data_IF_616769273392
#
_entry.id   IF_616769273392
#
_cell.length_a   1.000
_cell.length_b   1.000
_cell.length_c   1.000
_cell.angle_alpha   90.00
_cell.angle_beta   90.00
_cell.angle_gamma   90.00
#
_symmetry.space_group_name_H-M   'P 1'
#
loop_
_entity.id
_entity.type
_entity.pdbx_description
1 polymer ?
#
# COMPACT_ATOMS: atom_id res chain seq x y z
N UNK A 1 13.13 -60.71 12.25
CA UNK A 1 13.27 -59.90 10.77
C UNK A 1 12.26 -59.09 10.68
N UNK A 2 11.09 -58.91 11.27
CA UNK A 2 10.68 -57.84 10.95
C UNK A 2 10.83 -56.27 12.09
N UNK A 3 11.18 -55.99 12.74
CA UNK A 3 11.71 -55.09 13.28
C UNK A 3 13.36 -54.10 13.21
N UNK A 4 13.98 -55.25 12.28
CA UNK A 4 15.06 -54.40 11.20
C UNK A 4 14.04 -53.96 10.19
N UNK A 5 12.80 -54.78 9.44
CA UNK A 5 12.60 -54.01 8.41
C UNK A 5 11.80 -52.55 8.68
N UNK A 6 11.61 -52.38 9.66
CA UNK A 6 10.72 -51.35 10.14
C UNK A 6 11.91 -50.12 10.60
N UNK A 7 12.76 -50.52 11.36
CA UNK A 7 14.05 -49.24 11.24
C UNK A 7 14.16 -48.55 10.14
N UNK A 8 14.59 -50.00 9.37
CA UNK A 8 15.28 -49.53 7.76
C UNK A 8 14.83 -48.92 7.14
N UNK A 9 13.04 -48.57 7.05
CA UNK A 9 12.46 -47.71 6.72
C UNK A 9 11.81 -46.52 7.12
N UNK A 10 11.97 -46.45 8.38
CA UNK A 10 12.22 -45.36 9.18
C UNK A 10 13.04 -44.57 9.00
N UNK A 11 14.21 -44.74 8.81
CA UNK A 11 16.00 -44.68 8.76
C UNK A 11 15.88 -43.49 7.00
N UNK A 12 15.12 -44.60 6.61
CA UNK A 12 15.12 -44.26 4.72
C UNK A 12 14.27 -43.02 4.92
N UNK A 13 12.69 -43.25 5.29
CA UNK A 13 12.01 -42.09 5.29
C UNK A 13 12.83 -40.99 5.95
N UNK A 14 13.12 -40.74 7.16
CA UNK A 14 13.87 -39.76 7.75
C UNK A 14 14.93 -38.95 6.81
N UNK A 15 15.95 -39.61 5.98
CA UNK A 15 16.76 -39.35 5.40
C UNK A 15 16.47 -38.75 4.23
N UNK A 16 14.46 -39.12 3.72
CA UNK A 16 14.39 -38.24 2.53
C UNK A 16 13.83 -37.27 3.02
N UNK A 17 13.20 -37.27 4.46
CA UNK A 17 12.73 -36.08 4.77
C UNK A 17 13.84 -35.06 5.13
N UNK A 18 14.53 -35.23 5.63
CA UNK A 18 16.01 -34.23 5.78
C UNK A 18 16.64 -33.63 4.40
N UNK A 19 16.56 -34.59 3.69
CA UNK A 19 16.89 -34.26 2.20
C UNK A 19 15.95 -32.95 0.83
N UNK A 20 14.82 -33.40 1.25
CA UNK A 20 13.56 -32.80 0.89
C UNK A 20 13.61 -31.37 1.88
N UNK A 21 13.61 -31.39 2.86
CA UNK A 21 13.68 -30.50 3.93
C UNK A 21 14.98 -29.21 3.22
N UNK A 22 16.05 -30.07 3.46
CA UNK A 22 17.57 -28.74 3.09
C UNK A 22 17.25 -28.90 1.46
N UNK A 23 16.85 -29.22 0.68
CA UNK A 23 16.85 -28.95 -0.76
C UNK A 23 15.50 -27.80 -0.84
N UNK A 24 14.63 -27.57 -0.11
CA UNK A 24 13.37 -26.92 -0.21
C UNK A 24 13.44 -25.59 1.07
N UNK A 25 14.44 -25.45 1.82
CA UNK A 25 15.02 -24.61 2.65
C UNK A 25 15.58 -23.72 1.95
N UNK A 26 16.66 -23.83 1.02
CA UNK A 26 16.96 -22.48 -0.05
C UNK A 26 16.19 -21.82 -1.37
N UNK A 27 14.83 -22.66 -1.33
CA UNK A 27 13.63 -22.65 -2.28
C UNK A 27 12.85 -21.25 -1.39
N UNK A 28 12.84 -21.42 -0.21
CA UNK A 28 12.09 -20.68 0.81
C UNK A 28 12.60 -19.32 1.51
N UNK A 29 14.22 -19.43 1.39
CA UNK A 29 14.99 -18.33 1.88
C UNK A 29 14.75 -17.27 0.50
N UNK A 30 15.19 -18.12 -0.74
CA UNK A 30 14.87 -16.70 -1.58
C UNK A 30 13.12 -16.30 -2.07
N UNK A 31 12.33 -17.32 -1.83
CA UNK A 31 11.07 -16.79 -1.88
C UNK A 31 10.90 -15.70 -0.53
N UNK A 32 11.37 -16.01 0.37
CA UNK A 32 10.87 -14.94 1.45
C UNK A 32 11.97 -13.82 0.84
N UNK A 33 12.95 -13.78 0.31
CA UNK A 33 13.91 -12.26 0.01
C UNK A 33 12.96 -11.57 -0.86
N UNK A 34 12.56 -12.53 -1.98
CA UNK A 34 11.68 -12.13 -3.35
C UNK A 34 10.23 -10.75 -2.39
N UNK A 35 9.84 -11.77 -1.59
CA UNK A 35 8.62 -11.13 -1.47
C UNK A 35 9.00 -10.05 -0.30
N UNK A 36 9.67 -10.15 0.21
CA UNK A 36 10.44 -8.79 1.19
C UNK A 36 11.14 -7.51 -0.28
N UNK A 37 11.67 -7.85 -1.00
CA UNK A 37 11.76 -7.19 -2.20
C UNK A 37 10.57 -6.64 -2.31
N UNK A 38 9.72 -7.17 -3.20
CA UNK A 38 8.37 -6.93 -3.69
C UNK A 38 7.69 -5.84 -3.06
N UNK A 39 7.20 -6.35 -1.15
CA UNK A 39 6.39 -5.44 -0.39
C UNK A 39 7.64 -4.26 -0.01
N UNK A 40 9.28 -4.00 -0.17
CA UNK A 40 9.41 -2.62 -0.03
C UNK A 40 9.23 -1.72 -1.16
N UNK A 41 9.42 -2.50 -2.19
CA UNK A 41 8.69 -1.33 -3.64
C UNK A 41 7.90 -1.08 -3.35
N UNK A 42 6.56 -2.13 -3.19
CA UNK A 42 4.93 -1.18 -3.22
C UNK A 42 4.99 -0.05 -2.02
N UNK A 43 6.10 -0.23 -1.11
CA UNK A 43 5.75 0.65 0.38
C UNK A 43 6.51 1.97 -0.20
N UNK A 44 7.66 1.81 -0.31
CA UNK A 44 8.57 2.83 -1.06
C UNK A 44 8.24 3.56 -2.44
N UNK A 45 7.56 2.90 -3.24
CA UNK A 45 7.06 3.69 -4.50
C UNK A 45 5.67 4.29 -4.73
N UNK A 46 4.72 3.52 -3.70
CA UNK A 46 3.80 3.82 -3.48
C UNK A 46 3.48 4.65 -2.33
N UNK A 47 3.92 4.47 -1.20
CA UNK A 47 3.93 5.78 -0.10
C UNK A 47 4.77 6.71 -0.39
N UNK A 48 6.03 6.38 0.04
CA UNK A 48 7.01 7.28 -0.21
C UNK A 48 7.45 8.24 -1.32
N UNK A 49 7.14 7.98 -2.80
CA UNK A 49 6.99 8.38 -3.40
C UNK A 49 5.71 10.06 -3.61
N UNK A 50 4.62 8.47 -3.23
CA UNK A 50 3.57 9.54 -3.38
C UNK A 50 3.40 11.04 -2.34
N UNK A 51 4.56 10.57 -1.27
CA UNK A 51 4.54 12.12 0.05
C UNK A 51 5.02 12.84 -0.65
N UNK A 52 6.82 12.68 -1.63
CA UNK A 52 7.20 13.56 -2.25
C UNK A 52 6.64 14.32 -3.21
N UNK A 53 5.41 13.51 -4.06
CA UNK A 53 4.87 14.20 -4.55
C UNK A 53 3.23 15.16 -4.65
N UNK A 54 3.16 14.97 -2.91
CA UNK A 54 1.85 15.62 -2.28
C UNK A 54 3.03 16.91 -1.80
N UNK A 55 3.54 17.02 -1.47
CA UNK A 55 4.91 18.00 -1.24
C UNK A 55 4.83 19.09 -2.16
N UNK A 56 5.37 18.71 -3.80
CA UNK A 56 4.94 19.38 -5.08
C UNK A 56 4.24 19.95 -5.22
N UNK A 57 2.89 19.10 -4.75
CA UNK A 57 1.67 19.82 -5.03
C UNK A 57 1.31 20.46 -3.97
N UNK A 58 1.38 20.30 -3.10
CA UNK A 58 1.42 21.67 -1.61
C UNK A 58 2.47 23.03 -2.08
N UNK A 59 3.22 22.86 -2.53
CA UNK A 59 4.43 23.67 -3.04
C UNK A 59 3.40 25.07 -4.26
N UNK A 60 2.77 23.99 -5.01
CA UNK A 60 2.05 24.63 -6.52
C UNK A 60 1.26 25.23 -6.07
N UNK A 61 0.48 24.76 -5.42
CA UNK A 61 -0.89 25.54 -4.40
C UNK A 61 -0.68 26.90 -3.71
N UNK A 62 0.60 26.83 -2.92
CA UNK A 62 1.19 27.62 -2.06
C UNK A 62 1.48 28.78 -2.99
N UNK A 63 2.54 28.90 -3.71
CA UNK A 63 2.79 29.48 -4.85
C UNK A 63 1.95 30.59 -5.83
N UNK A 64 1.03 30.13 -5.95
CA UNK A 64 0.13 30.92 -6.85
C UNK A 64 0.04 29.93 -8.47
N UNK A 65 0.48 28.73 -8.51
CA UNK A 65 1.43 28.47 -9.54
C UNK A 65 -0.20 28.36 -10.49
N UNK A 66 0.16 28.48 -11.72
CA UNK A 66 -0.77 27.77 -12.99
C UNK A 66 -1.81 26.79 -13.02
N UNK A 67 -2.71 26.32 -13.14
CA UNK A 67 -3.92 25.36 -13.25
C UNK A 67 -2.63 24.39 -13.73
N UNK A 68 -2.09 25.01 -15.01
CA UNK A 68 -1.30 23.21 -15.59
C UNK A 68 -0.29 23.06 -14.91
N UNK A 69 0.21 23.54 -13.75
CA UNK A 69 1.45 23.19 -13.09
C UNK A 69 0.65 22.85 -11.71
N UNK A 70 -0.24 23.01 -11.50
CA UNK A 70 -0.91 22.10 -10.16
C UNK A 70 -1.36 20.56 -10.92
N UNK A 71 -1.92 21.13 -12.10
CA UNK A 71 -2.43 19.62 -12.23
C UNK A 71 -1.76 18.65 -12.98
N UNK A 72 0.31 18.86 -13.46
CA UNK A 72 0.67 18.18 -13.78
C UNK A 72 1.46 17.41 -12.56
N UNK A 73 1.76 18.63 -11.04
CA UNK A 73 1.85 17.97 -10.11
C UNK A 73 1.08 16.50 -9.37
N UNK A 74 -0.70 17.19 -9.47
CA UNK A 74 -1.30 16.06 -9.14
C UNK A 74 -1.40 15.09 -10.04
N UNK A 75 -1.28 14.97 -11.24
CA UNK A 75 -0.29 13.77 -12.20
C UNK A 75 0.24 13.13 -12.21
N UNK A 76 1.40 13.20 -11.68
CA UNK A 76 2.32 12.97 -10.89
C UNK A 76 2.06 12.11 -9.29
N UNK A 77 1.36 12.46 -8.17
CA UNK A 77 0.87 12.02 -6.99
C UNK A 77 -0.02 11.14 -7.93
N UNK A 78 -1.01 10.84 -8.82
CA UNK A 78 -1.85 9.93 -8.97
C UNK A 78 -0.99 8.91 -9.98
N UNK A 79 0.14 9.27 -10.44
CA UNK A 79 0.86 7.76 -10.94
C UNK A 79 1.52 7.37 -10.35
N UNK A 80 1.76 8.14 -8.67
CA UNK A 80 2.81 7.04 -7.69
C UNK A 80 1.77 6.51 -6.67
N UNK A 81 0.48 7.17 -6.68
CA UNK A 81 -0.13 6.11 -5.91
C UNK A 81 -1.02 4.87 -6.83
N UNK A 82 -1.06 5.45 -8.31
CA UNK A 82 -1.35 4.09 -9.19
C UNK A 82 0.27 3.09 -9.48
N UNK A 83 0.83 3.27 -9.15
CA UNK A 83 2.03 2.22 -9.05
C UNK A 83 2.29 1.02 -7.37
N UNK A 84 2.05 2.02 -6.51
CA UNK A 84 1.15 1.48 -5.31
C UNK A 84 0.12 0.25 -5.44
N UNK A 85 -0.59 1.01 -6.25
CA UNK A 85 -2.00 0.08 -6.82
C UNK A 85 -1.57 -1.28 -7.20
N UNK A 86 -0.95 -1.16 -8.16
CA UNK A 86 -0.52 -2.19 -8.88
C UNK A 86 0.68 -3.19 -8.29
N UNK A 87 1.52 -2.53 -7.10
CA UNK A 87 2.89 -3.54 -6.54
C UNK A 87 1.85 -4.43 -5.67
N UNK A 88 0.51 -3.66 -4.91
CA UNK A 88 -0.11 -4.53 -3.75
C UNK A 88 -0.70 -5.21 -4.49
N UNK A 89 -1.07 -5.47 -5.55
CA UNK A 89 -2.34 -6.60 -6.64
C UNK A 89 -1.18 -7.69 -6.68
N UNK A 90 -0.16 -7.23 -7.72
CA UNK A 90 0.78 -8.32 -7.44
C UNK A 90 1.54 -9.16 -6.14
N UNK A 91 1.56 -8.30 -5.40
CA UNK A 91 1.85 -9.11 -3.75
C UNK A 91 0.87 -9.86 -3.46
N UNK A 92 -0.81 -9.59 -4.25
CA UNK A 92 -2.08 -10.57 -3.55
C UNK A 92 -1.19 -12.33 -3.09
N UNK A 93 -0.75 -12.56 -4.97
CA UNK A 93 -0.83 -14.05 -4.94
C UNK A 93 0.37 -14.25 -3.50
N UNK A 94 1.63 -13.62 -3.21
CA UNK A 94 2.36 -13.93 -2.68
C UNK A 94 1.85 -13.55 -0.98
N UNK A 95 0.98 -12.97 -0.54
CA UNK A 95 0.06 -12.90 0.61
C UNK A 95 -0.88 -14.17 0.56
N UNK A 96 -1.56 -15.00 -0.17
CA UNK A 96 -2.20 -15.70 -0.16
C UNK A 96 -1.17 -17.28 -0.29
N UNK A 97 -0.15 -17.33 -0.47
CA UNK A 97 0.70 -18.08 -0.71
C UNK A 97 1.38 -18.07 0.92
N UNK A 98 1.45 -17.28 1.17
CA UNK A 98 2.82 -17.68 2.84
C UNK A 98 1.13 -17.16 3.86
N UNK A 99 0.52 -16.59 3.42
CA UNK A 99 -0.27 -16.08 5.05
C UNK A 99 -2.04 -16.57 4.99
N UNK A 100 -2.41 -17.09 3.90
CA UNK A 100 -4.00 -17.40 3.53
C UNK A 100 -4.17 -15.61 4.13
N UNK A 101 -4.08 -14.72 3.16
CA UNK A 101 -4.22 -13.36 3.65
C UNK A 101 -4.28 -12.62 2.27
N UNK A 102 -4.57 -11.55 2.40
CA UNK A 102 -4.91 -10.56 1.19
C UNK A 102 -4.49 -9.33 1.33
N UNK A 103 -3.83 -8.99 0.08
CA UNK A 103 -3.57 -7.69 0.06
C UNK A 103 -4.81 -6.24 -1.12
N UNK A 104 -6.01 -7.22 -0.91
CA UNK A 104 -7.17 -6.51 -1.30
C UNK A 104 -7.62 -5.11 -1.05
N UNK A 105 -7.61 -5.04 0.55
CA UNK A 105 -7.35 -3.86 1.16
C UNK A 105 -6.84 -2.56 0.62
N UNK A 106 -5.11 -3.25 0.82
CA UNK A 106 -3.88 -2.37 0.37
C UNK A 106 -4.37 -1.41 -0.44
N UNK A 107 -4.21 -2.79 -2.29
CA UNK A 107 -4.57 -2.21 -3.16
C UNK A 107 -5.92 -1.23 -3.36
N UNK A 108 -7.01 -1.65 -2.73
CA UNK A 108 -7.92 -1.01 -3.04
C UNK A 108 -7.97 0.62 -2.44
N UNK A 109 -7.45 1.01 -1.27
CA UNK A 109 -7.13 2.00 -0.37
C UNK A 109 -5.92 2.87 -1.52
N UNK A 110 -5.26 2.59 -2.14
CA UNK A 110 -4.32 3.08 -2.53
C UNK A 110 -5.46 3.32 -4.19
N UNK A 111 -6.20 2.69 -5.06
CA UNK A 111 -7.13 2.85 -6.05
C UNK A 111 -8.02 4.08 -5.39
N UNK A 112 -8.44 4.04 -4.21
CA UNK A 112 -9.54 5.22 -3.84
C UNK A 112 -8.53 6.52 -3.51
N UNK A 113 -7.27 6.53 -3.03
CA UNK A 113 -6.72 7.69 -3.25
C UNK A 113 -6.09 7.60 -4.60
N UNK A 114 -5.71 7.47 -5.43
CA UNK A 114 -5.50 7.60 -6.97
C UNK A 114 -6.97 8.20 -7.11
N UNK A 115 -7.96 7.70 -7.24
CA UNK A 115 -10.02 7.74 -7.79
C UNK A 115 -9.99 9.27 -7.14
N UNK A 116 -9.70 9.95 -5.87
CA UNK A 116 -9.67 11.32 -4.92
C UNK A 116 -8.39 12.35 -5.91
N UNK A 117 -7.30 11.96 -6.16
CA UNK A 117 -6.41 12.79 -7.17
C UNK A 117 -7.06 12.86 -8.21
N UNK A 118 -7.01 11.99 -8.94
CA UNK A 118 -7.80 11.78 -10.55
C UNK A 118 -8.91 12.72 -10.88
N UNK A 119 -9.98 12.06 -10.37
CA UNK A 119 -11.43 11.77 -10.02
C UNK A 119 -12.02 13.00 -9.85
N UNK A 120 -11.69 13.34 -8.36
CA UNK A 120 -12.80 14.44 -7.38
C UNK A 120 -11.56 15.64 -7.41
N UNK A 121 -10.15 15.58 -7.96
CA UNK A 121 -9.62 16.69 -8.11
C UNK A 121 -8.80 17.18 -9.07
N UNK A 122 -8.52 16.76 -10.03
CA UNK A 122 -7.85 16.59 -11.36
C UNK A 122 -8.99 17.19 -12.41
N UNK A 123 -10.03 16.32 -12.21
CA UNK A 123 -11.15 16.45 -13.34
C UNK A 123 -11.84 17.17 -13.18
N UNK A 124 -12.66 17.48 -11.70
CA UNK A 124 -13.01 19.33 -11.28
C UNK A 124 -12.38 20.30 -11.66
N UNK A 125 -11.27 20.57 -11.32
CA UNK A 125 -9.89 21.26 -11.90
C UNK A 125 -10.44 21.69 -13.67
N UNK A 126 -10.10 20.38 -14.09
CA UNK A 126 -9.99 20.45 -15.69
C UNK A 126 -11.30 21.15 -16.12
N UNK A 127 -12.37 20.62 -15.61
CA UNK A 127 -13.95 21.22 -16.05
C UNK A 127 -14.26 22.42 -15.19
N UNK A 128 -13.49 23.51 -14.55
CA UNK A 128 -13.46 24.70 -13.44
C UNK A 128 -14.96 24.62 -12.40
N UNK A 129 -15.00 23.23 -12.44
CA UNK A 129 -15.82 23.06 -11.26
C UNK A 129 -15.33 23.42 -9.75
N UNK A 130 -13.71 23.24 -9.91
CA UNK A 130 -13.17 23.85 -8.25
C UNK A 130 -12.60 25.04 -9.30
N UNK A 131 -12.26 25.85 -8.73
CA UNK A 131 -11.94 27.51 -9.13
C UNK A 131 -10.15 27.15 -8.24
N UNK A 132 -9.14 27.87 -8.76
CA UNK A 132 -8.12 27.99 -8.41
C UNK A 132 -7.80 29.37 -7.74
N UNK A 133 -8.73 30.03 -7.40
CA UNK A 133 -8.87 31.48 -6.54
C UNK A 133 -8.93 30.91 -5.33
N UNK A 134 -8.85 31.71 -4.49
CA UNK A 134 -8.16 32.10 -2.90
C UNK A 134 -8.77 31.17 -1.74
N UNK A 135 -10.22 31.19 -1.97
CA UNK A 135 -11.03 30.05 -0.57
C UNK A 135 -10.88 28.32 -1.61
N UNK A 136 -11.10 28.35 -2.68
CA UNK A 136 -10.94 26.87 -3.37
C UNK A 136 -9.78 26.48 -3.34
N UNK A 137 -8.60 27.15 -3.30
CA UNK A 137 -7.57 26.54 -3.38
C UNK A 137 -6.91 26.36 -1.90
N UNK A 138 -7.60 27.22 -0.78
CA UNK A 138 -7.57 26.96 0.48
C UNK A 138 -7.70 25.37 1.09
N UNK A 139 -9.23 25.30 0.31
CA UNK A 139 -10.03 24.00 0.72
C UNK A 139 -9.45 22.58 -0.13
N UNK A 140 -8.57 22.73 -1.02
CA UNK A 140 -7.72 22.39 -1.93
C UNK A 140 -6.60 21.77 -1.29
N UNK A 141 -5.51 22.68 -0.74
CA UNK A 141 -4.53 22.88 0.46
C UNK A 141 -4.84 21.90 1.03
N UNK A 142 -5.95 22.34 2.03
CA UNK A 142 -6.14 21.33 3.40
C UNK A 142 -6.61 20.00 3.08
N UNK A 143 -7.17 19.54 1.75
CA UNK A 143 -7.74 18.22 1.31
C UNK A 143 -6.38 17.59 1.24
N UNK A 144 -5.73 18.29 0.38
CA UNK A 144 -4.12 17.59 0.30
C UNK A 144 -2.84 17.43 1.53
N UNK A 145 -2.68 18.32 2.73
CA UNK A 145 -2.47 18.28 3.77
C UNK A 145 -2.88 17.21 4.89
N UNK A 146 -4.49 16.41 5.16
CA UNK A 146 -4.93 15.44 5.10
C UNK A 146 -4.23 14.46 4.91
N UNK A 147 -4.23 14.42 3.25
CA UNK A 147 -3.67 13.16 2.58
C UNK A 147 -2.15 12.76 2.94
N UNK A 148 -1.11 13.75 3.24
CA UNK A 148 -0.25 14.00 3.15
C UNK A 148 0.23 13.17 4.41
N UNK A 149 -0.67 13.82 5.91
CA UNK A 149 -0.49 13.19 7.08
C UNK A 149 -0.94 12.02 7.13
N UNK A 150 -1.89 11.45 6.32
CA UNK A 150 -2.01 10.18 6.44
C UNK A 150 -0.95 9.12 5.82
N UNK A 151 -0.62 9.67 4.51
CA UNK A 151 0.60 9.16 4.02
C UNK A 151 1.67 8.75 4.53
N UNK A 152 2.21 9.79 5.61
CA UNK A 152 2.90 9.91 6.68
C UNK A 152 3.11 9.01 6.93
N UNK A 153 1.24 8.62 8.04
CA UNK A 153 1.34 7.94 9.15
C UNK A 153 1.20 6.71 8.36
N UNK A 154 1.22 5.95 7.26
CA UNK A 154 0.84 5.01 6.55
C UNK A 154 2.46 4.60 6.72
N UNK A 155 3.43 5.40 5.86
CA UNK A 155 4.77 5.13 5.89
C UNK A 155 5.46 4.88 7.50
N UNK A 156 5.27 5.89 8.80
CA UNK A 156 5.90 5.69 9.73
C UNK A 156 5.14 3.84 10.25
N UNK A 157 4.28 3.06 9.92
CA UNK A 157 3.58 2.49 10.92
C UNK A 157 4.63 0.94 9.78
N UNK A 158 4.70 1.13 8.25
CA UNK A 158 5.11 0.29 7.54
C UNK A 158 6.61 0.23 6.95
N UNK A 159 7.84 0.29 7.81
CA UNK A 159 9.28 0.57 7.52
C UNK A 159 9.85 -0.68 7.39
N UNK A 160 10.83 -0.84 6.36
CA UNK A 160 11.42 -1.95 6.25
C UNK A 160 12.01 -2.73 7.30
N UNK A 161 12.72 -2.27 8.38
CA UNK A 161 12.74 -2.94 9.54
C UNK A 161 11.09 -3.43 10.38
N UNK A 162 10.16 -2.98 10.70
CA UNK A 162 8.96 -3.40 11.00
C UNK A 162 8.15 -4.18 9.92
N UNK A 163 8.56 -4.87 8.86
CA UNK A 163 8.30 -5.76 7.95
C UNK A 163 8.97 -6.94 7.78
N UNK A 164 10.07 -6.38 8.02
CA UNK A 164 11.67 -8.28 7.62
C UNK A 164 10.59 -9.23 8.43
N UNK A 165 10.42 -8.89 9.75
CA UNK A 165 10.16 -10.07 10.15
C UNK A 165 8.13 -10.56 10.33
N UNK A 166 7.78 -9.77 9.76
CA UNK A 166 6.14 -10.04 9.48
C UNK A 166 5.61 -10.90 9.00
N UNK A 167 4.12 -11.48 9.18
CA UNK A 167 3.83 -12.31 8.34
C UNK A 167 2.79 -11.27 7.25
N UNK A 168 2.22 -11.62 5.86
CA UNK A 168 1.39 -10.97 5.43
C UNK A 168 0.12 -11.03 6.34
N UNK A 169 0.07 -11.43 7.15
CA UNK A 169 -1.43 -11.82 7.78
C UNK A 169 -1.31 -10.55 8.97
N UNK A 170 -0.45 -10.61 9.45
CA UNK A 170 -0.32 -9.67 10.37
C UNK A 170 -0.12 -7.80 9.63
N UNK A 171 0.80 -8.06 8.19
CA UNK A 171 0.24 -6.69 7.38
C UNK A 171 -0.95 -6.51 7.18
N UNK A 172 -1.84 -7.62 6.80
CA UNK A 172 -3.41 -7.06 6.61
C UNK A 172 -4.04 -6.87 7.78
N UNK A 173 -3.83 -7.32 8.84
CA UNK A 173 -4.58 -6.56 9.96
C UNK A 173 -4.25 -5.67 10.61
N UNK A 174 -2.83 -5.05 10.13
CA UNK A 174 -2.53 -3.94 10.87
C UNK A 174 -2.86 -2.73 9.69
N UNK A 175 -2.60 -2.55 8.44
CA UNK A 175 -3.09 -2.10 7.63
C UNK A 175 -5.00 -1.69 7.60
N UNK A 176 -5.90 -3.04 7.93
CA UNK A 176 -7.01 -2.54 8.33
C UNK A 176 -7.03 -1.86 9.61
N UNK A 177 -6.57 -1.93 10.49
CA UNK A 177 -6.88 -1.00 12.33
C UNK A 177 -6.43 0.32 11.44
N UNK A 178 -5.25 0.33 11.19
CA UNK A 178 -4.61 1.54 10.06
C UNK A 178 -5.78 2.58 9.81
N UNK A 179 -6.09 1.98 8.31
CA UNK A 179 -7.36 2.96 7.97
C UNK A 179 -8.74 2.71 8.12
N UNK A 180 -9.04 1.96 9.11
CA UNK A 180 -10.07 2.39 10.29
C UNK A 180 -9.84 3.62 11.18
N UNK A 181 -8.61 3.50 11.61
CA UNK A 181 -8.25 4.48 12.36
C UNK A 181 -8.20 6.55 11.36
N UNK A 182 -7.45 5.93 10.18
CA UNK A 182 -7.38 7.24 9.03
C UNK A 182 -8.83 7.52 8.91
N UNK A 183 -9.76 6.98 8.47
CA UNK A 183 -10.82 6.93 7.87
C UNK A 183 -11.88 7.72 9.25
N UNK A 184 -11.62 7.55 10.34
CA UNK A 184 -12.60 7.65 11.36
C UNK A 184 -11.85 9.31 12.30
N UNK A 185 -10.46 9.58 11.72
CA UNK A 185 -9.91 10.85 11.93
C UNK A 185 -10.67 12.06 11.14
N UNK A 186 -10.52 12.01 10.25
CA UNK A 186 -11.74 13.25 9.09
C UNK A 186 -12.47 12.87 8.98
N UNK A 187 -13.61 12.56 9.33
CA UNK A 187 -15.14 12.25 9.14
C UNK A 187 -15.80 12.75 8.07
N UNK A 188 -15.58 14.18 7.97
CA UNK A 188 -15.77 15.28 7.03
C UNK A 188 -15.33 15.38 5.34
N UNK A 189 -13.81 14.59 5.65
CA UNK A 189 -13.43 14.41 4.35
C UNK A 189 -13.94 13.54 2.94
N UNK A 190 -14.36 13.73 1.83
CA UNK A 190 -14.97 13.40 1.34
C UNK A 190 -14.89 12.00 0.44
N UNK A 191 -13.62 11.80 0.82
CA UNK A 191 -12.64 10.52 0.66
C UNK A 191 -13.07 9.41 1.55
N UNK A 192 -13.35 10.26 2.69
CA UNK A 192 -13.43 8.93 3.83
C UNK A 192 -14.57 9.10 3.58
N UNK A 193 -15.64 9.52 3.59
CA UNK A 193 -16.69 9.14 3.73
C UNK A 193 -16.92 8.15 2.88
N UNK A 194 -16.78 8.14 1.41
CA UNK A 194 -16.62 6.75 0.33
C UNK A 194 -16.13 5.36 1.20
N UNK A 195 -15.00 5.91 1.90
CA UNK A 195 -14.45 4.66 2.24
C UNK A 195 -15.23 4.21 3.33
N UNK A 196 -15.63 4.86 4.31
CA UNK A 196 -16.42 4.03 5.25
C UNK A 196 -17.45 3.21 4.84
N UNK A 197 -18.33 4.34 3.71
CA UNK A 197 -19.40 3.05 3.61
C UNK A 197 -18.92 1.39 2.23
N UNK A 198 -18.19 1.67 1.70
CA UNK A 198 -17.41 0.98 1.03
C UNK A 198 -16.69 -0.46 1.86
N UNK A 199 -16.15 -0.03 2.74
CA UNK A 199 -15.47 -0.89 3.89
C UNK A 199 -16.46 -1.46 4.96
N UNK A 200 -17.56 -0.73 5.25
CA UNK A 200 -17.89 -0.80 6.29
C UNK A 200 -17.51 -0.23 7.85
N UNK A 201 -16.29 0.53 8.04
CA UNK A 201 -15.64 0.93 9.02
C UNK A 201 -16.76 2.00 9.76
#
# INVERSE_FOLDING_TARGET
>A
MKKNIAIIVLTVGLIISLFFNYQMKGYKEVQQRDYHLKLNHGLQIGIKQSIENVDYVLKSLQNNSSKETVLYTLGNLAVSLKVGEEAFIFLNADFQELGSSSSNLIYSVFRDFYGYVRADLSDDIVSNQQSLEQDSRSQLLKDIEILKKDLEYIDSQFNEQALKDRSPKWIEDKWEELIAEIVNRNPNFKLYERMKLKYNF
#
